data_IF_047372356213
#
_entry.id   IF_047372356213
#
_cell.length_a   1.000
_cell.length_b   1.000
_cell.length_c   1.000
_cell.angle_alpha   90.00
_cell.angle_beta   90.00
_cell.angle_gamma   90.00
#
_symmetry.space_group_name_H-M   'P 1'
#
loop_
_entity.id
_entity.type
_entity.pdbx_description
1 polymer ?
#
# COMPACT_ATOMS: atom_id res chain seq x y z
N UNK A 1 8.95 4.95 -20.76
CA UNK A 1 9.15 4.48 -19.41
C UNK A 1 8.24 4.81 -18.32
N UNK A 2 7.29 4.58 -17.54
CA UNK A 2 5.98 4.96 -16.34
C UNK A 2 6.33 4.51 -15.41
N UNK A 3 6.75 4.84 -13.88
CA UNK A 3 7.10 4.51 -12.47
C UNK A 3 5.97 4.95 -12.21
N UNK A 4 5.70 4.02 -11.58
CA UNK A 4 4.83 4.00 -10.18
C UNK A 4 5.09 3.71 -8.55
N UNK A 5 4.85 4.44 -8.29
CA UNK A 5 5.51 4.40 -6.55
C UNK A 5 4.58 4.00 -5.45
N UNK A 6 4.59 2.87 -4.92
CA UNK A 6 3.09 2.22 -4.34
C UNK A 6 3.74 2.68 -3.02
N UNK A 7 2.72 2.74 -1.59
CA UNK A 7 2.88 2.60 -0.41
C UNK A 7 2.62 1.65 0.41
N UNK A 8 2.78 0.46 1.01
CA UNK A 8 2.03 0.08 1.50
C UNK A 8 1.91 -0.15 2.77
N UNK A 9 1.28 -0.47 4.28
CA UNK A 9 1.69 -1.08 5.61
C UNK A 9 2.32 -1.80 5.67
N UNK A 10 3.32 -2.47 6.53
CA UNK A 10 3.93 -3.76 6.75
C UNK A 10 3.22 -4.08 8.05
N UNK A 11 2.74 -4.89 8.20
CA UNK A 11 1.45 -5.27 9.25
C UNK A 11 2.81 -6.43 10.42
N UNK A 12 4.16 -6.42 9.58
CA UNK A 12 4.63 -7.02 10.63
C UNK A 12 5.30 -5.94 11.42
N UNK A 13 4.91 -4.78 11.07
CA UNK A 13 6.00 -3.93 11.92
C UNK A 13 4.91 -3.52 12.77
N UNK A 14 3.13 -3.93 12.93
CA UNK A 14 2.48 -2.99 13.65
C UNK A 14 2.66 -3.28 15.30
N UNK A 15 3.24 -5.06 15.57
CA UNK A 15 3.65 -5.07 16.72
C UNK A 15 4.62 -4.38 17.39
N UNK A 16 5.80 -3.68 16.57
CA UNK A 16 7.26 -3.02 17.10
C UNK A 16 6.18 -1.57 17.00
N UNK A 17 5.37 -1.29 16.42
CA UNK A 17 5.13 0.15 17.01
C UNK A 17 4.14 0.06 17.99
N UNK A 18 3.41 -1.18 18.16
CA UNK A 18 2.76 -1.07 19.69
C UNK A 18 3.38 -1.34 20.59
N UNK A 19 4.44 -1.91 20.47
CA UNK A 19 5.48 -1.67 21.74
C UNK A 19 6.08 -0.53 21.68
N UNK A 20 6.94 0.16 21.09
CA UNK A 20 7.11 1.57 20.95
C UNK A 20 6.28 2.90 21.99
N UNK A 21 4.86 2.34 21.46
CA UNK A 21 3.58 3.44 21.83
C UNK A 21 3.01 2.97 23.47
N UNK A 22 3.38 1.97 23.72
CA UNK A 22 3.18 1.49 25.30
C UNK A 22 4.77 2.40 26.00
N UNK A 23 5.77 2.04 25.58
CA UNK A 23 6.74 2.27 25.69
C UNK A 23 7.16 3.87 26.29
N UNK A 24 6.21 4.52 25.16
CA UNK A 24 6.68 5.75 25.13
C UNK A 24 5.79 6.23 26.24
N UNK A 25 4.57 5.76 25.95
CA UNK A 25 3.44 5.84 27.08
C UNK A 25 4.20 5.80 28.80
N UNK A 26 4.65 4.69 28.71
CA UNK A 26 4.97 4.39 30.39
C UNK A 26 6.13 5.98 30.27
N UNK A 27 6.78 5.76 29.88
CA UNK A 27 8.02 6.70 29.82
C UNK A 27 7.64 8.35 30.03
N UNK A 28 6.52 8.62 29.51
CA UNK A 28 6.05 10.31 29.56
C UNK A 28 5.35 10.13 30.91
N UNK A 29 4.97 9.06 31.34
CA UNK A 29 3.90 8.87 32.73
C UNK A 29 4.83 8.97 34.09
N UNK A 30 5.99 8.12 33.62
CA UNK A 30 7.11 8.26 34.77
C UNK A 30 7.48 9.61 34.79
N UNK A 31 7.85 10.14 33.60
CA UNK A 31 8.35 11.84 33.77
C UNK A 31 7.20 12.52 34.56
N UNK A 32 6.46 12.56 34.19
CA UNK A 32 5.34 13.09 34.71
C UNK A 32 5.18 13.37 36.26
N UNK A 33 5.45 11.47 36.47
CA UNK A 33 5.26 11.97 38.22
C UNK A 33 6.50 12.17 38.80
N UNK A 34 7.42 11.85 38.07
CA UNK A 34 8.53 12.60 38.63
C UNK A 34 8.48 13.73 38.77
N UNK A 35 8.29 14.37 37.94
CA UNK A 35 8.46 16.32 37.85
C UNK A 35 6.80 16.75 38.84
N UNK A 36 5.76 15.90 39.02
CA UNK A 36 4.51 16.53 39.69
C UNK A 36 4.69 16.38 41.10
N UNK A 37 5.13 15.24 41.59
CA UNK A 37 5.65 14.84 42.91
C UNK A 37 6.80 15.83 43.04
N UNK A 38 6.09 17.13 43.75
CA UNK A 38 7.26 17.84 44.24
C UNK A 38 8.34 16.80 45.29
N UNK A 39 9.45 17.69 45.41
CA UNK A 39 10.85 16.97 45.85
C UNK A 39 10.77 16.27 47.31
N UNK A 40 9.75 15.46 47.60
CA UNK A 40 10.24 14.72 48.50
C UNK A 40 11.64 14.39 48.69
N UNK A 41 12.51 14.41 49.59
CA UNK A 41 13.28 13.99 49.74
C UNK A 41 13.79 12.02 49.61
N UNK A 42 12.70 11.56 49.38
CA UNK A 42 12.81 10.19 48.89
C UNK A 42 12.79 10.25 47.49
N UNK A 43 11.93 11.07 46.68
CA UNK A 43 12.10 11.24 44.80
C UNK A 43 13.30 11.89 44.57
N UNK A 44 14.38 11.53 43.83
CA UNK A 44 15.98 11.80 43.54
C UNK A 44 15.56 12.68 42.38
N UNK A 45 16.33 14.19 42.19
CA UNK A 45 16.11 15.08 40.85
C UNK A 45 16.63 14.49 39.51
N UNK A 46 17.86 13.45 40.01
CA UNK A 46 18.89 12.73 39.65
C UNK A 46 18.01 11.55 38.61
N UNK A 47 16.95 11.66 38.84
CA UNK A 47 15.95 10.76 37.51
C UNK A 47 15.79 11.29 37.25
N UNK A 48 15.28 12.68 36.61
CA UNK A 48 14.69 13.45 35.67
C UNK A 48 16.02 13.43 34.42
N UNK A 49 17.47 13.60 35.18
CA UNK A 49 18.21 13.38 33.91
C UNK A 49 18.43 12.25 33.33
N UNK A 50 17.68 11.34 33.73
CA UNK A 50 17.75 9.82 33.15
C UNK A 50 16.47 9.87 32.48
N UNK A 51 15.56 10.14 32.74
CA UNK A 51 13.87 9.78 32.67
C UNK A 51 13.43 10.81 31.27
N UNK A 52 14.30 11.73 31.33
CA UNK A 52 14.09 13.12 30.16
C UNK A 52 14.66 12.55 29.05
N UNK A 53 15.69 11.95 29.13
CA UNK A 53 16.66 11.53 27.63
C UNK A 53 15.84 9.92 27.42
N UNK A 54 15.37 9.12 28.00
CA UNK A 54 14.44 8.64 27.69
C UNK A 54 13.36 8.28 27.21
N UNK A 55 12.44 9.34 27.37
CA UNK A 55 11.55 9.67 27.14
C UNK A 55 11.55 10.40 25.46
N UNK A 56 12.68 11.30 25.32
CA UNK A 56 13.03 11.63 23.99
C UNK A 56 13.45 10.74 23.13
N UNK A 57 13.98 9.43 23.53
CA UNK A 57 14.66 8.09 22.98
C UNK A 57 13.28 7.59 22.26
N UNK A 58 12.77 7.34 23.25
CA UNK A 58 11.29 6.74 23.08
C UNK A 58 9.95 6.73 22.13
N UNK A 59 9.89 8.64 22.00
CA UNK A 59 9.26 9.08 20.87
C UNK A 59 9.74 8.95 20.34
N UNK A 60 11.02 9.26 19.58
CA UNK A 60 11.99 8.83 18.27
C UNK A 60 12.10 7.65 18.14
N UNK A 61 12.14 6.74 18.73
CA UNK A 61 11.81 5.71 18.28
C UNK A 61 10.54 5.54 17.39
N UNK A 62 9.67 5.41 18.34
CA UNK A 62 7.88 5.15 17.90
C UNK A 62 7.35 5.92 16.33
N UNK A 63 7.79 7.35 16.59
CA UNK A 63 7.99 8.04 15.03
C UNK A 63 8.57 7.26 14.13
N UNK A 64 10.11 6.86 13.75
CA UNK A 64 10.75 5.90 13.17
C UNK A 64 10.36 4.80 13.00
N UNK A 65 9.85 4.01 13.99
CA UNK A 65 9.10 2.84 13.45
C UNK A 65 8.11 3.07 13.24
N UNK A 66 7.25 3.98 13.14
CA UNK A 66 5.58 3.85 12.47
C UNK A 66 5.94 5.13 10.98
N UNK A 67 7.28 5.37 10.81
CA UNK A 67 7.58 6.02 9.60
C UNK A 67 7.71 4.50 8.68
N UNK A 68 8.88 3.70 9.23
CA UNK A 68 9.21 3.14 8.57
C UNK A 68 8.43 1.84 8.51
N UNK A 69 6.70 1.75 9.00
CA UNK A 69 6.04 1.34 8.98
C UNK A 69 5.65 1.11 7.16
N UNK A 70 5.46 2.14 6.79
CA UNK A 70 5.28 2.43 4.88
C UNK A 70 6.71 1.56 4.15
N UNK A 71 6.38 0.30 3.37
CA UNK A 71 6.77 -0.83 2.58
C UNK A 71 6.63 0.57 0.94
N UNK A 72 7.58 0.36 0.48
CA UNK A 72 7.59 1.08 -1.12
C UNK A 72 7.61 -0.20 -1.80
N UNK A 73 6.75 -0.58 -2.88
CA UNK A 73 7.32 -1.22 -4.16
C UNK A 73 7.28 0.33 -5.00
N UNK A 74 8.23 -0.07 -6.23
CA UNK A 74 8.28 0.63 -7.29
C UNK A 74 8.50 -0.56 -8.64
N UNK A 75 7.05 -0.33 -9.40
CA UNK A 75 6.69 -0.79 -10.83
C UNK A 75 6.94 0.34 -12.16
N UNK A 76 7.74 -0.19 -12.60
CA UNK A 76 8.18 0.17 -13.72
C UNK A 76 8.14 -0.57 -14.79
N UNK A 77 7.10 0.31 -15.60
CA UNK A 77 6.59 -0.25 -17.32
C UNK A 77 7.31 0.21 -18.55
N UNK A 78 7.32 -0.62 -19.42
CA UNK A 78 7.92 -0.32 -20.30
C UNK A 78 7.19 -1.53 -21.62
N UNK A 79 7.44 -1.15 -22.65
CA UNK A 79 6.58 -1.65 -23.48
C UNK A 79 6.60 -3.25 -24.12
N UNK A 80 7.54 -3.87 -23.31
CA UNK A 80 7.78 -5.31 -23.41
C UNK A 80 6.81 -5.86 -22.21
N UNK A 81 6.94 -5.51 -20.95
CA UNK A 81 6.63 -5.78 -19.55
C UNK A 81 6.44 -4.81 -18.66
N UNK A 82 6.84 -5.11 -17.53
CA UNK A 82 6.93 -4.46 -16.52
C UNK A 82 7.96 -5.19 -15.45
N UNK A 83 8.60 -4.25 -14.60
CA UNK A 83 9.47 -4.62 -13.64
C UNK A 83 9.22 -4.42 -12.18
N UNK A 84 8.98 -4.92 -11.07
CA UNK A 84 8.33 -4.42 -10.12
C UNK A 84 9.82 -5.07 -9.08
N UNK A 85 9.88 -3.98 -7.69
CA UNK A 85 10.83 -4.27 -6.63
C UNK A 85 10.38 -5.61 -6.20
N UNK A 86 9.39 -6.00 -5.85
CA UNK A 86 8.89 -7.03 -4.94
C UNK A 86 9.45 -8.36 -5.64
N UNK A 87 8.14 -8.08 -7.44
CA UNK A 87 8.35 -9.22 -7.51
C UNK A 87 8.84 -9.69 -8.73
N UNK A 88 10.04 -8.51 -9.27
CA UNK A 88 10.74 -8.86 -9.99
C UNK A 88 10.50 -8.37 -11.98
N UNK A 89 11.37 -8.83 -12.71
CA UNK A 89 10.31 -8.17 -14.00
C UNK A 89 9.51 -9.84 -14.71
N UNK A 90 8.04 -9.11 -15.43
CA UNK A 90 7.39 -9.94 -15.91
C UNK A 90 7.13 -9.28 -17.48
N UNK A 91 6.85 -9.97 -18.51
CA UNK A 91 6.77 -9.68 -19.99
C UNK A 91 5.59 -9.60 -20.17
N UNK A 92 4.61 -8.88 -20.84
CA UNK A 92 3.56 -8.93 -21.43
C UNK A 92 2.73 -10.33 -21.89
N UNK A 93 4.23 -10.37 -22.63
CA UNK A 93 3.95 -11.92 -23.26
C UNK A 93 3.13 -13.27 -22.26
N UNK A 94 3.71 -13.13 -21.28
CA UNK A 94 3.67 -14.32 -20.43
C UNK A 94 2.37 -13.80 -19.63
N UNK A 95 1.85 -12.95 -19.57
CA UNK A 95 0.54 -12.32 -18.68
C UNK A 95 -0.78 -13.65 -19.23
N UNK A 96 -0.62 -14.11 -18.46
CA UNK A 96 -1.87 -14.80 -18.58
C UNK A 96 -3.43 -14.84 -18.26
N UNK A 97 -3.90 -14.19 -17.13
CA UNK A 97 -4.66 -13.67 -16.55
C UNK A 97 -4.43 -12.56 -15.66
N UNK A 98 -5.07 -11.33 -15.71
CA UNK A 98 -5.08 -10.79 -14.55
C UNK A 98 -6.69 -10.39 -13.66
N UNK A 99 -7.20 -10.01 -12.26
CA UNK A 99 -7.87 -9.97 -12.08
C UNK A 99 -7.88 -8.52 -10.86
N UNK A 100 -9.13 -8.02 -11.09
CA UNK A 100 -9.03 -6.70 -10.22
C UNK A 100 -10.62 -7.00 -9.36
N UNK A 101 -10.88 -6.32 -8.49
CA UNK A 101 -12.08 -6.22 -7.49
C UNK A 101 -13.01 -6.09 -7.86
N UNK A 102 -14.34 -6.85 -8.31
CA UNK A 102 -15.11 -6.32 -9.54
C UNK A 102 -15.89 -4.97 -8.34
N UNK A 103 -15.97 -4.94 -7.27
CA UNK A 103 -17.12 -3.70 -6.78
C UNK A 103 -16.69 -2.35 -7.21
N UNK A 104 -15.29 -2.36 -7.72
CA UNK A 104 -14.74 -1.09 -8.39
C UNK A 104 -14.68 -1.04 -9.71
N UNK A 105 -14.98 -1.43 -10.51
CA UNK A 105 -14.88 -1.50 -11.84
C UNK A 105 -16.56 -1.17 -12.28
N UNK A 106 -16.78 0.08 -11.84
CA UNK A 106 -18.27 0.43 -12.47
C UNK A 106 -18.14 0.54 -14.48
N UNK A 107 -18.80 -0.57 -14.69
CA UNK A 107 -19.45 -0.55 -16.18
C UNK A 107 -19.61 1.01 -16.49
N UNK A 108 -18.62 1.38 -17.41
CA UNK A 108 -19.09 2.40 -18.24
C UNK A 108 -19.48 4.04 -18.20
N UNK A 109 -17.82 4.29 -17.78
CA UNK A 109 -17.63 5.64 -17.54
C UNK A 109 -18.05 6.47 -16.46
N UNK A 110 -17.73 6.08 -14.93
CA UNK A 110 -17.55 6.57 -13.86
C UNK A 110 -16.31 7.77 -13.60
N UNK A 111 -16.22 8.10 -13.12
CA UNK A 111 -15.09 9.38 -12.64
C UNK A 111 -14.31 8.65 -11.63
N UNK A 112 -12.93 9.02 -11.49
CA UNK A 112 -12.10 8.54 -10.33
C UNK A 112 -12.23 8.75 -9.05
N UNK A 113 -13.46 9.55 -8.52
CA UNK A 113 -14.25 9.70 -7.33
C UNK A 113 -14.99 8.71 -6.37
N UNK A 114 -15.59 8.60 -7.81
CA UNK A 114 -16.69 7.52 -7.32
C UNK A 114 -16.38 6.34 -7.08
N UNK A 115 -15.32 5.79 -7.20
CA UNK A 115 -14.45 4.68 -6.92
C UNK A 115 -13.92 4.52 -5.19
N UNK A 116 -13.43 6.11 -4.88
CA UNK A 116 -12.77 6.05 -3.54
C UNK A 116 -13.89 6.01 -2.22
N UNK A 117 -15.37 6.00 -2.50
CA UNK A 117 -16.31 6.71 -1.54
C UNK A 117 -17.40 5.18 -1.24
N UNK A 118 -17.33 4.12 -1.55
CA UNK A 118 -18.40 2.97 -1.44
C UNK A 118 -18.28 2.04 -0.84
N UNK A 119 -17.29 2.16 0.32
CA UNK A 119 -16.89 0.97 1.13
C UNK A 119 -16.96 0.80 2.72
N UNK A 120 -17.93 1.43 3.07
CA UNK A 120 -17.86 1.40 4.37
C UNK A 120 -18.98 0.05 5.24
N UNK A 121 -19.76 -0.48 3.99
CA UNK A 121 -20.56 -1.44 4.40
C UNK A 121 -20.60 -3.02 4.65
N UNK A 122 -19.73 -3.34 3.74
CA UNK A 122 -18.93 -4.58 3.53
C UNK A 122 -17.61 -4.40 3.28
N UNK A 123 -16.22 -4.70 3.97
CA UNK A 123 -14.70 -4.76 3.28
C UNK A 123 -14.70 -5.75 2.42
N UNK A 124 -14.73 -6.07 1.18
CA UNK A 124 -14.62 -7.05 0.58
C UNK A 124 -12.89 -7.35 0.08
N UNK A 125 -12.36 -8.17 0.64
CA UNK A 125 -10.81 -8.58 0.31
C UNK A 125 -10.90 -8.50 -1.26
N UNK A 126 -9.81 -7.06 -1.59
CA UNK A 126 -9.83 -6.60 -2.31
C UNK A 126 -8.28 -6.68 -3.02
N UNK A 127 -8.38 -8.07 -3.65
CA UNK A 127 -6.98 -8.33 -3.84
C UNK A 127 -6.95 -8.24 -5.52
N UNK A 128 -5.93 -7.61 -6.21
CA UNK A 128 -5.94 -7.31 -7.45
C UNK A 128 -4.30 -8.50 -7.96
N UNK A 129 -4.58 -9.30 -8.53
CA UNK A 129 -3.66 -10.41 -9.15
C UNK A 129 -3.28 -10.67 -10.59
N UNK A 130 -2.00 -10.79 -10.46
CA UNK A 130 -1.83 -11.13 -12.37
C UNK A 130 -0.99 -12.80 -11.95
N UNK A 131 -1.35 -13.64 -12.93
CA UNK A 131 -1.14 -14.73 -13.12
C UNK A 131 0.02 -15.05 -14.47
N UNK A 132 0.79 -15.60 -14.60
CA UNK A 132 1.77 -15.76 -15.77
C UNK A 132 1.97 -17.21 -16.20
N UNK A 133 1.95 -17.32 -17.36
CA UNK A 133 2.03 -18.79 -17.81
C UNK A 133 2.67 -19.89 -17.41
N UNK A 134 4.14 -19.17 -17.02
CA UNK A 134 4.74 -20.57 -15.53
C UNK A 134 3.87 -20.26 -14.34
N UNK A 135 2.67 -19.84 -13.91
CA UNK A 135 1.90 -20.23 -12.97
C UNK A 135 2.70 -19.23 -11.66
N UNK A 136 3.13 -18.66 -12.12
CA UNK A 136 3.24 -17.23 -11.57
C UNK A 136 2.56 -16.58 -11.01
N UNK A 137 1.89 -15.86 -9.51
CA UNK A 137 0.70 -14.76 -9.20
C UNK A 137 1.75 -13.92 -8.75
N UNK A 138 1.44 -12.73 -8.75
CA UNK A 138 1.85 -11.47 -8.38
C UNK A 138 0.42 -10.84 -7.89
N UNK A 139 0.32 -11.14 -6.49
CA UNK A 139 -0.86 -10.46 -5.78
C UNK A 139 -0.38 -8.70 -4.64
N UNK A 140 -1.81 -8.40 -5.12
CA UNK A 140 -1.56 -7.03 -4.61
C UNK A 140 -2.72 -6.94 -3.53
N UNK A 141 -3.07 -7.09 -1.96
CA UNK A 141 -3.81 -6.33 -1.45
C UNK A 141 -4.38 -4.62 -1.39
N UNK A 142 -5.21 -4.44 -1.53
CA UNK A 142 -5.73 -3.30 -1.70
C UNK A 142 -6.63 -2.11 -0.44
N UNK A 143 -7.38 -3.44 0.31
CA UNK A 143 -7.71 -2.88 1.62
C UNK A 143 -7.45 -2.90 3.00
N UNK A 144 -5.93 -3.98 3.25
CA UNK A 144 -5.67 -4.34 4.55
C UNK A 144 -5.37 -3.18 4.80
N UNK A 145 -4.60 -3.49 6.32
CA UNK A 145 -4.07 -2.60 7.27
C UNK A 145 -2.20 -2.80 6.94
N UNK A 146 -2.00 -1.87 5.06
CA UNK A 146 -1.22 -2.90 4.70
C UNK A 146 -1.70 -2.72 2.93
N UNK A 147 -2.81 -2.25 2.71
CA UNK A 147 -3.09 -2.68 1.31
C UNK A 147 -2.14 -1.09 0.60
N UNK A 148 -2.37 -1.38 -0.60
CA UNK A 148 -1.59 -0.32 -2.01
C UNK A 148 -1.88 1.11 -1.70
N UNK A 149 -3.52 1.08 -1.18
CA UNK A 149 -3.77 2.65 -1.19
C UNK A 149 -5.39 2.79 0.07
N UNK A 150 -4.50 4.04 1.08
CA UNK A 150 -5.15 4.11 1.90
C UNK A 150 -5.35 5.78 1.48
N UNK A 151 -5.31 6.28 0.90
CA UNK A 151 -5.50 7.94 0.69
C UNK A 151 -6.28 7.82 -1.01
N UNK A 152 -6.71 8.71 -1.58
CA UNK A 152 -7.59 9.29 -2.97
C UNK A 152 -6.62 9.13 -3.71
N UNK A 153 -5.03 9.96 -3.39
CA UNK A 153 -3.96 9.93 -4.17
C UNK A 153 -3.05 8.58 -4.26
N UNK A 154 -3.02 7.57 -3.18
CA UNK A 154 -2.94 6.53 -3.57
C UNK A 154 -3.23 5.56 -4.45
N UNK A 155 -4.69 5.52 -4.48
CA UNK A 155 -5.70 4.87 -5.14
C UNK A 155 -6.01 5.82 -6.44
N UNK A 156 -5.46 6.97 -6.93
CA UNK A 156 -5.34 7.40 -8.43
C UNK A 156 -4.07 7.09 -8.56
N UNK A 157 -2.70 6.56 -8.01
CA UNK A 157 -1.59 6.11 -8.74
C UNK A 157 -1.74 4.86 -8.91
N UNK A 158 -2.60 3.78 -8.06
CA UNK A 158 -2.98 2.79 -8.56
C UNK A 158 -3.70 2.27 -9.89
N UNK A 159 -4.97 3.27 -10.30
CA UNK A 159 -5.70 3.20 -11.05
C UNK A 159 -4.95 3.88 -12.56
N UNK A 160 -4.20 4.62 -12.28
CA UNK A 160 -3.20 4.79 -13.81
C UNK A 160 -2.32 3.94 -13.95
N UNK A 161 -1.47 2.98 -12.60
CA UNK A 161 -1.01 2.11 -13.34
C UNK A 161 -1.65 0.73 -13.84
N UNK A 162 -3.04 0.38 -13.24
CA UNK A 162 -3.59 -0.77 -14.31
C UNK A 162 -4.50 0.13 -15.36
N UNK A 163 -4.69 1.33 -15.91
CA UNK A 163 -4.92 1.75 -16.79
C UNK A 163 -3.76 1.77 -17.85
N UNK A 164 -3.04 2.03 -17.21
CA UNK A 164 -1.68 2.09 -18.35
C UNK A 164 -1.27 0.54 -18.95
N UNK A 165 -1.20 -0.21 -17.37
CA UNK A 165 -0.84 -1.97 -17.71
C UNK A 165 -1.78 -2.66 -18.79
N UNK A 166 -3.21 -2.56 -18.67
CA UNK A 166 -4.06 -2.75 -19.17
C UNK A 166 -4.45 -2.44 -20.95
N UNK A 167 -4.07 -0.91 -20.82
CA UNK A 167 -3.99 -0.43 -22.04
C UNK A 167 -2.35 -1.28 -23.44
N UNK A 168 -1.12 -1.27 -22.53
CA UNK A 168 -0.19 -2.02 -23.08
C UNK A 168 -0.41 -3.03 -23.28
N UNK A 169 -1.22 -3.74 -22.85
CA UNK A 169 -1.61 -5.73 -23.01
C UNK A 169 -2.45 -5.20 -23.97
N UNK A 170 -3.51 -4.84 -23.83
CA UNK A 170 -4.45 -4.48 -25.10
C UNK A 170 -4.09 -4.42 -26.55
N UNK A 171 -3.17 -3.24 -26.36
CA UNK A 171 -2.19 -2.72 -27.91
C UNK A 171 -1.52 -4.22 -28.38
N UNK A 172 -0.91 -5.27 -27.76
CA UNK A 172 -0.30 -6.40 -27.72
C UNK A 172 -1.21 -6.75 -29.08
N UNK A 173 -2.56 -7.10 -28.82
CA UNK A 173 -3.50 -7.58 -29.38
C UNK A 173 -4.49 -7.00 -30.09
N UNK A 174 -4.32 -5.83 -30.47
CA UNK A 174 -5.40 -4.91 -31.31
C UNK A 174 -4.11 -3.47 -31.69
N UNK A 175 -3.21 -4.13 -32.41
CA UNK A 175 -1.83 -2.78 -32.85
C UNK A 175 -2.58 -1.85 -33.52
N UNK A 176 -3.76 -1.97 -34.28
CA UNK A 176 -4.63 -0.80 -35.27
C UNK A 176 -5.40 0.04 -34.67
N UNK A 177 -5.73 -0.51 -32.75
CA UNK A 177 -6.72 0.46 -32.78
C UNK A 177 -6.19 1.22 -31.59
N UNK A 178 -6.77 3.04 -31.77
CA UNK A 178 -6.03 4.31 -30.68
C UNK A 178 -6.25 3.71 -29.72
N UNK A 179 -5.21 4.35 -28.86
CA UNK A 179 -4.64 4.54 -27.60
C UNK A 179 -5.76 4.72 -26.88
N UNK A 180 -7.38 3.90 -26.00
CA UNK A 180 -8.19 4.54 -25.18
C UNK A 180 -7.52 4.54 -24.25
N UNK A 181 -7.58 5.28 -22.88
CA UNK A 181 -7.66 5.52 -21.84
C UNK A 181 -8.29 5.07 -20.65
N UNK A 182 -8.91 3.68 -21.06
CA UNK A 182 -9.80 2.76 -20.43
C UNK A 182 -9.61 1.19 -20.40
N UNK A 183 -9.76 0.39 -19.17
CA UNK A 183 -9.58 -0.49 -18.64
C UNK A 183 -10.70 -1.34 -19.63
N UNK A 184 -10.36 -1.46 -21.30
CA UNK A 184 -11.51 -2.10 -22.18
C UNK A 184 -11.26 -3.64 -22.25
N UNK A 185 -10.13 -3.83 -21.73
CA UNK A 185 -9.67 -5.48 -21.57
C UNK A 185 -10.24 -6.39 -20.54
N UNK A 186 -10.48 -5.84 -19.47
CA UNK A 186 -11.39 -6.23 -18.14
C UNK A 186 -12.42 -6.49 -19.03
N UNK A 187 -13.30 -7.80 -18.34
CA UNK A 187 -14.45 -8.04 -18.65
C UNK A 187 -15.01 -7.45 -17.17
N UNK A 188 -16.78 -7.08 -17.13
CA UNK A 188 -17.76 -6.74 -16.43
C UNK A 188 -17.45 -7.52 -15.08
N UNK A 189 -16.82 -8.53 -15.31
CA UNK A 189 -16.09 -8.90 -13.59
C UNK A 189 -14.68 -8.56 -13.40
N UNK A 190 -14.07 -7.66 -13.90
CA UNK A 190 -12.91 -6.74 -13.52
C UNK A 190 -12.01 -8.02 -14.04
N UNK A 191 -12.00 -8.66 -14.82
CA UNK A 191 -10.94 -10.36 -15.40
C UNK A 191 -10.80 -10.46 -16.13
N UNK A 192 -9.63 -10.35 -16.78
CA UNK A 192 -9.40 -11.03 -18.17
C UNK A 192 -8.32 -12.13 -18.38
N UNK A 193 -8.66 -12.97 -19.16
CA UNK A 193 -7.84 -14.23 -19.50
C UNK A 193 -7.37 -13.90 -21.12
N UNK A 194 -6.29 -14.62 -21.34
CA UNK A 194 -5.23 -14.83 -22.25
C UNK A 194 -6.06 -16.17 -22.91
N UNK A 195 -7.21 -15.77 -24.18
CA UNK A 195 -7.75 -16.69 -24.90
C UNK A 195 -6.35 -17.43 -25.66
N UNK A 196 -5.97 -18.97 -25.61
CA UNK A 196 -5.65 -19.92 -26.06
C UNK A 196 -5.50 -19.83 -27.75
#
# INVERSE_FOLDING_TARGET
MNTYHFHFNNGQKSSTILFWFFTTLLTIVLTITVLLVHPDPLFPTWLLLISLPLMFMAIYKLFKVASERRSGEIVSLNKEGFTSSCFGSVLFSEIHSIQVPVRQIGLLGGLQRDYYKNTDVDTPYLEFSITTQDGKMLNWILNEWGGIYNSEEEFSIFFNFLTALTNQLYQLYHTNEPYNSYLKILGEKGSWEKRG
#
